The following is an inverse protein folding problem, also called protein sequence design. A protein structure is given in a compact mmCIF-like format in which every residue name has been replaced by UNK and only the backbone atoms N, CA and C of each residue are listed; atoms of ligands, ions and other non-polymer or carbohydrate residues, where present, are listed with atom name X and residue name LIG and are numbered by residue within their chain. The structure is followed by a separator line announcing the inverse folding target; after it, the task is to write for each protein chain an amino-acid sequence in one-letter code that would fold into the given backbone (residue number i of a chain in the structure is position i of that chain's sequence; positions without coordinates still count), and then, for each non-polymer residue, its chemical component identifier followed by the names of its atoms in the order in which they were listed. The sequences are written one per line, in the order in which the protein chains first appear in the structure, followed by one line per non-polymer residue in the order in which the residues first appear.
data_IF_879447375693
#
_entry.id   IF_879447375693
#
_cell.length_a   1.000
_cell.length_b   1.000
_cell.length_c   1.000
_cell.angle_alpha   90.00
_cell.angle_beta   90.00
_cell.angle_gamma   90.00
#
_symmetry.space_group_name_H-M   'P 1'
#
loop_
_entity.id
_entity.type
_entity.pdbx_description
1 polymer ?
#
# COMPACT_ATOMS: atom_id res chain seq x y z
N UNK A 1 -19.31 -14.42 -4.67
CA UNK A 1 -18.66 -14.65 -3.49
C UNK A 1 -17.44 -13.47 -3.16
N UNK A 2 -17.88 -12.67 -2.14
CA UNK A 2 -17.09 -11.12 -1.73
C UNK A 2 -15.26 -11.57 -1.65
N UNK A 3 -14.66 -10.68 -2.11
CA UNK A 3 -13.62 -11.00 -2.03
C UNK A 3 -13.36 -10.00 -1.48
N UNK A 4 -12.17 -9.61 -0.22
CA UNK A 4 -11.53 -8.92 0.42
C UNK A 4 -9.81 -9.02 0.04
N UNK A 5 -9.25 -7.86 0.22
CA UNK A 5 -7.86 -7.59 -0.14
C UNK A 5 -7.41 -6.64 1.64
N UNK A 6 -6.26 -6.80 2.19
CA UNK A 6 -6.39 -6.30 3.50
C UNK A 6 -4.76 -5.99 3.03
N UNK A 7 -4.51 -4.35 2.98
CA UNK A 7 -3.05 -3.64 3.14
C UNK A 7 -2.70 -3.33 4.23
N UNK A 8 -1.91 -3.94 5.33
CA UNK A 8 -1.59 -3.42 6.38
C UNK A 8 -0.14 -2.53 5.94
N UNK A 9 -0.41 -1.26 5.85
CA UNK A 9 0.44 -0.51 5.92
C UNK A 9 1.25 0.58 7.33
N UNK A 10 0.99 -0.45 8.21
CA UNK A 10 1.94 -0.45 9.57
C UNK A 10 3.10 -0.16 9.39
N UNK A 11 3.68 -0.19 10.07
CA UNK A 11 5.36 -0.29 10.72
C UNK A 11 6.15 1.29 10.53
N UNK A 12 7.30 1.72 11.21
CA UNK A 12 7.53 2.57 11.32
C UNK A 12 8.80 2.63 10.11
N UNK A 13 9.18 1.88 9.22
CA UNK A 13 10.03 1.61 8.29
C UNK A 13 11.75 2.10 8.32
N UNK A 14 11.82 1.74 9.65
CA UNK A 14 13.34 2.16 10.20
C UNK A 14 14.53 2.23 9.68
N UNK A 15 14.26 1.06 9.05
CA UNK A 15 15.29 0.22 8.01
C UNK A 15 15.48 1.75 6.40
N UNK A 16 14.50 2.56 6.23
CA UNK A 16 14.69 3.51 5.21
C UNK A 16 15.31 4.13 5.21
N UNK A 17 15.40 4.87 6.76
CA UNK A 17 15.98 5.81 7.25
C UNK A 17 15.54 7.25 6.40
N UNK A 18 13.93 7.47 6.40
CA UNK A 18 13.25 8.15 5.79
C UNK A 18 12.27 8.82 6.84
N UNK A 19 12.58 10.26 6.64
CA UNK A 19 11.57 10.83 7.55
C UNK A 19 10.10 10.58 7.41
N UNK A 20 9.78 9.72 6.33
CA UNK A 20 8.50 9.65 5.45
C UNK A 20 8.17 8.04 5.93
N UNK A 21 7.34 7.90 6.55
CA UNK A 21 6.72 5.89 6.46
C UNK A 21 6.98 5.91 4.85
N UNK A 22 7.52 4.36 4.89
CA UNK A 22 7.58 3.81 3.42
C UNK A 22 6.96 3.42 2.95
N UNK A 23 5.62 3.42 3.34
CA UNK A 23 4.46 2.83 2.59
C UNK A 23 4.20 4.73 1.34
N UNK A 24 4.47 5.90 1.57
CA UNK A 24 4.20 7.22 1.22
C UNK A 24 5.65 7.49 0.36
N UNK A 25 6.69 7.16 0.41
CA UNK A 25 7.66 7.41 -0.49
C UNK A 25 7.37 6.33 -1.70
N UNK A 26 7.59 7.96 -2.86
CA UNK A 26 8.01 7.61 -4.06
C UNK A 26 8.75 6.54 -4.85
N UNK A 27 7.96 5.78 -5.80
CA UNK A 27 8.77 4.76 -6.84
C UNK A 27 8.02 5.13 -8.42
N UNK A 28 8.29 5.63 -8.90
CA UNK A 28 8.05 6.49 -10.22
C UNK A 28 7.02 7.53 -10.02
N UNK A 29 7.35 8.07 -9.51
CA UNK A 29 6.45 9.30 -9.07
C UNK A 29 5.26 8.58 -8.55
N UNK A 30 5.20 7.65 -8.09
CA UNK A 30 3.74 7.50 -7.10
C UNK A 30 4.03 6.55 -6.06
N UNK A 31 3.34 6.73 -4.57
CA UNK A 31 3.86 6.39 -3.65
C UNK A 31 3.81 4.46 -3.92
N UNK A 32 4.70 4.43 -2.95
CA UNK A 32 4.65 2.38 -3.36
C UNK A 32 3.26 1.88 -2.57
N UNK A 33 2.94 2.71 -1.42
CA UNK A 33 1.29 2.44 -1.47
C UNK A 33 0.07 2.49 -2.45
N UNK A 34 0.05 3.31 -3.65
CA UNK A 34 -0.65 3.08 -4.51
C UNK A 34 -0.47 2.38 -5.74
N UNK A 35 0.82 1.89 -5.78
CA UNK A 35 1.40 0.46 -6.65
C UNK A 35 0.56 -0.69 -5.67
N UNK A 36 0.47 -0.92 -5.16
CA UNK A 36 -0.08 -1.80 -4.31
C UNK A 36 -1.41 -2.01 -4.27
N UNK A 37 -2.40 -0.51 -4.19
CA UNK A 37 -3.71 -0.49 -4.15
C UNK A 37 -3.90 -1.01 -5.23
N UNK A 38 -3.08 -0.53 -6.99
CA UNK A 38 -3.67 -0.80 -7.98
C UNK A 38 -3.23 -2.27 -8.47
N UNK A 39 -2.40 -2.87 -7.80
CA UNK A 39 -2.29 -4.57 -8.29
C UNK A 39 -3.36 -5.06 -7.51
N UNK A 40 -4.31 -4.59 -6.79
CA UNK A 40 -5.29 -5.13 -6.05
C UNK A 40 -6.62 -4.51 -6.45
N UNK A 41 -6.76 -3.85 -7.46
CA UNK A 41 -7.76 -3.23 -7.94
C UNK A 41 -8.25 -3.50 -9.31
N UNK A 42 -8.07 -5.31 -9.39
CA UNK A 42 -8.73 -5.91 -10.14
C UNK A 42 -9.61 -6.68 -9.87
N UNK A 43 -11.02 -6.75 -10.10
CA UNK A 43 -12.20 -8.00 -9.93
C UNK A 43 -13.06 -7.19 -9.06
N UNK A 44 -14.25 -7.64 -8.12
CA UNK A 44 -15.11 -7.16 -7.72
C UNK A 44 -14.25 -7.43 -6.12
N UNK A 45 -13.17 -6.95 -5.73
CA UNK A 45 -12.68 -6.89 -4.66
C UNK A 45 -12.97 -5.75 -3.73
N UNK A 46 -13.10 -5.49 -2.56
CA UNK A 46 -13.02 -4.74 -1.84
C UNK A 46 -11.87 -4.95 -0.93
N UNK A 47 -11.21 -3.44 -0.99
CA UNK A 47 -9.90 -3.14 -0.45
C UNK A 47 -10.00 -2.32 1.16
N UNK A 48 -9.46 -3.15 1.97
CA UNK A 48 -9.45 -2.49 3.33
C UNK A 48 -8.00 -1.93 3.74
N UNK A 49 -7.84 -1.10 4.09
CA UNK A 49 -6.28 -0.38 4.41
C UNK A 49 -6.54 -0.11 6.13
N UNK A 50 -5.12 -0.90 6.44
CA UNK A 50 -4.88 -0.83 8.16
C UNK A 50 -3.59 -0.40 8.56
#
# INVERSE_FOLDING_TARGET
MNKYAIIVAGGSGTRMKSDLPKQFIELLGKPILMHSIEAFHFDDIKIILV
#
